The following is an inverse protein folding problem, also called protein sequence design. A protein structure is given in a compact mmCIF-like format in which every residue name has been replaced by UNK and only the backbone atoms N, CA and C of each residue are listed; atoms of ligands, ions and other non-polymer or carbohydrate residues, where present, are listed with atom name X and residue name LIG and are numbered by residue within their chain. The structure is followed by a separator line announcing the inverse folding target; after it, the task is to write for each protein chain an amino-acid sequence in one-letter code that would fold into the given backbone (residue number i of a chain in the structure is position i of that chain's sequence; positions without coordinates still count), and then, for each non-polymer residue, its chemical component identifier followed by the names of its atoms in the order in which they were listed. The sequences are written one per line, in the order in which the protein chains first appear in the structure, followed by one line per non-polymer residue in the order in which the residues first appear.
data_IF_422812671512
#
_entry.id   IF_422812671512
#
_cell.length_a   1.000
_cell.length_b   1.000
_cell.length_c   1.000
_cell.angle_alpha   90.00
_cell.angle_beta   90.00
_cell.angle_gamma   90.00
#
_symmetry.space_group_name_H-M   'P 1'
#
loop_
_entity.id
_entity.type
_entity.pdbx_description
1 polymer ?
#
# COMPACT_ATOMS: atom_id res chain seq x y z
N UNK A 1 -5.21 -24.70 3.27
CA UNK A 1 -6.52 -24.47 2.06
C UNK A 1 -5.76 -25.42 0.89
N UNK A 2 -6.87 -26.11 0.07
CA UNK A 2 -6.32 -26.50 -0.61
C UNK A 2 -6.27 -25.90 -2.19
N UNK A 3 -6.35 -24.48 -2.06
CA UNK A 3 -6.34 -23.59 -3.47
C UNK A 3 -4.77 -23.10 -3.77
N UNK A 4 -4.63 -22.96 -4.87
CA UNK A 4 -3.24 -22.99 -5.32
C UNK A 4 -2.79 -21.38 -4.92
N UNK A 5 -3.95 -20.62 -5.14
CA UNK A 5 -4.02 -19.07 -5.06
C UNK A 5 -5.00 -18.69 -3.92
N UNK A 6 -4.72 -17.14 -3.43
CA UNK A 6 -5.79 -16.95 -2.71
C UNK A 6 -6.50 -16.04 -3.68
N UNK A 7 -7.80 -16.32 -3.14
CA UNK A 7 -9.37 -15.55 -3.21
C UNK A 7 -9.12 -14.15 -3.11
N UNK A 8 -9.68 -13.03 -3.35
CA UNK A 8 -10.31 -11.63 -3.14
C UNK A 8 -11.86 -12.19 -3.01
N UNK A 9 -11.96 -11.90 -1.11
CA UNK A 9 -13.65 -12.11 -1.15
C UNK A 9 -14.01 -10.20 -0.59
N UNK A 10 -15.18 -10.33 -0.67
CA UNK A 10 -16.03 -8.84 0.08
C UNK A 10 -16.69 -9.37 0.73
N UNK A 11 -17.42 -8.42 1.32
CA UNK A 11 -18.29 -8.37 2.39
C UNK A 11 -19.81 -7.18 1.98
N UNK A 12 -20.67 -7.70 1.69
CA UNK A 12 -21.22 -5.92 1.29
C UNK A 12 -22.01 -5.38 2.05
N UNK A 13 -22.23 -6.11 3.25
CA UNK A 13 -22.40 -5.62 4.85
C UNK A 13 -21.55 -6.30 5.95
N UNK A 14 -21.76 -5.85 7.21
CA UNK A 14 -20.99 -5.62 8.57
C UNK A 14 -21.39 -7.07 8.65
N UNK A 15 -22.55 -7.73 9.02
CA UNK A 15 -23.54 -8.81 8.91
C UNK A 15 -23.30 -10.17 8.16
N UNK A 16 -23.07 -9.48 7.15
CA UNK A 16 -23.50 -10.63 5.66
C UNK A 16 -22.08 -11.72 5.47
N UNK A 17 -22.36 -12.43 4.94
CA UNK A 17 -21.74 -13.49 4.59
C UNK A 17 -20.79 -13.19 3.54
N UNK A 18 -19.43 -13.38 3.70
CA UNK A 18 -17.98 -13.21 2.29
C UNK A 18 -18.28 -14.20 1.27
N UNK A 19 -18.53 -13.33 0.15
CA UNK A 19 -18.59 -13.54 -1.09
C UNK A 19 -17.30 -14.13 -2.00
N UNK A 20 -17.07 -14.54 -2.72
CA UNK A 20 -16.06 -14.47 -3.50
C UNK A 20 -16.17 -13.38 -4.39
N UNK A 21 -15.34 -12.44 -4.86
CA UNK A 21 -15.18 -11.12 -5.96
C UNK A 21 -14.62 -11.90 -6.98
N UNK A 22 -13.23 -12.02 -6.69
CA UNK A 22 -12.13 -12.69 -7.62
C UNK A 22 -11.48 -14.13 -7.25
N UNK A 23 -11.54 -14.81 -8.30
CA UNK A 23 -10.75 -16.54 -7.85
C UNK A 23 -10.02 -16.45 -8.82
N UNK A 24 -8.35 -15.69 -8.78
CA UNK A 24 -7.62 -16.26 -9.60
C UNK A 24 -7.47 -18.19 -10.27
N UNK A 25 -7.57 -19.15 -9.14
CA UNK A 25 -8.34 -20.41 -9.44
C UNK A 25 -8.79 -20.29 -10.78
N UNK A 26 -9.96 -19.79 -11.18
CA UNK A 26 -10.43 -19.56 -12.55
C UNK A 26 -9.90 -19.62 -13.35
N UNK A 27 -8.79 -18.82 -13.92
CA UNK A 27 -8.36 -17.92 -14.81
C UNK A 27 -7.08 -18.67 -15.47
N UNK A 28 -6.46 -19.93 -14.79
CA UNK A 28 -5.63 -21.01 -15.66
C UNK A 28 -5.55 -22.43 -15.18
N UNK A 29 -5.92 -23.13 -15.98
CA UNK A 29 -6.12 -24.57 -15.96
C UNK A 29 -4.76 -25.21 -14.96
N UNK A 30 -4.15 -24.61 -15.12
CA UNK A 30 -2.73 -25.04 -14.29
C UNK A 30 -2.31 -24.27 -12.66
N UNK A 31 -3.12 -23.22 -12.86
CA UNK A 31 -2.88 -22.27 -11.52
C UNK A 31 -1.53 -21.72 -11.61
N UNK A 32 -1.42 -21.41 -12.38
CA UNK A 32 0.27 -20.88 -12.65
C UNK A 32 -0.11 -18.86 -12.64
N UNK A 33 -1.49 -18.60 -13.10
CA UNK A 33 -1.98 -16.97 -12.78
C UNK A 33 -2.29 -16.79 -11.29
N UNK A 34 -1.67 -15.73 -10.93
CA UNK A 34 -2.20 -15.25 -9.26
C UNK A 34 -2.20 -13.54 -9.79
N UNK A 35 -3.33 -13.34 -8.38
CA UNK A 35 -3.46 -11.84 -8.57
C UNK A 35 -2.00 -11.19 -7.75
N UNK A 36 -1.81 -10.23 -9.01
CA UNK A 36 -0.72 -9.09 -8.53
C UNK A 36 -1.07 -8.01 -7.94
N UNK A 37 -1.99 -7.29 -8.12
CA UNK A 37 -2.37 -5.83 -7.31
C UNK A 37 -3.66 -5.43 -7.58
N UNK A 38 -4.46 -4.70 -6.59
CA UNK A 38 -5.68 -4.01 -6.87
C UNK A 38 -5.82 -2.78 -6.46
N UNK A 39 -6.81 -1.60 -7.05
CA UNK A 39 -6.89 -0.74 -6.93
C UNK A 39 -8.59 -0.54 -7.11
N UNK A 40 -9.32 -0.11 -6.35
CA UNK A 40 -10.47 -0.04 -5.94
C UNK A 40 -11.06 1.86 -6.42
N UNK A 41 -12.20 1.87 -7.44
CA UNK A 41 -11.78 3.30 -7.91
C UNK A 41 -12.79 3.85 -6.66
N UNK A 42 -12.79 5.01 -6.59
CA UNK A 42 -13.19 6.69 -5.77
C UNK A 42 -14.18 6.33 -4.92
N UNK A 43 -15.43 5.98 -6.28
CA UNK A 43 -16.40 5.83 -5.72
C UNK A 43 -16.96 4.26 -5.34
N UNK A 44 -16.26 3.32 -5.38
CA UNK A 44 -15.99 1.65 -4.83
C UNK A 44 -17.04 1.10 -5.55
N UNK A 45 -17.10 1.89 -7.17
CA UNK A 45 -18.16 0.46 -7.94
C UNK A 45 -16.95 -0.34 -8.70
N UNK A 46 -16.17 0.22 -8.83
CA UNK A 46 -14.94 -0.68 -9.55
C UNK A 46 -13.57 -1.43 -9.05
N UNK A 47 -13.20 -2.47 -9.72
CA UNK A 47 -11.69 -2.62 -8.93
C UNK A 47 -10.70 -2.60 -10.14
N UNK A 48 -10.16 -2.06 -9.94
CA UNK A 48 -8.84 -2.83 -11.50
C UNK A 48 -8.26 -3.49 -10.38
N UNK A 49 -7.85 -4.46 -11.09
CA UNK A 49 -6.97 -5.74 -10.50
C UNK A 49 -5.70 -6.22 -11.61
N UNK A 50 -4.86 -6.65 -11.14
CA UNK A 50 -3.60 -7.02 -11.96
C UNK A 50 -3.72 -8.76 -12.19
N UNK A 51 -3.51 -9.10 -13.16
CA UNK A 51 -3.00 -10.87 -12.92
C UNK A 51 -1.64 -11.17 -13.67
N UNK A 52 -0.45 -11.90 -13.45
CA UNK A 52 0.74 -12.08 -13.42
C UNK A 52 0.23 -13.82 -14.22
N UNK A 53 0.97 -14.28 -14.89
CA UNK A 53 0.88 -15.77 -15.49
C UNK A 53 2.78 -16.29 -14.72
N UNK A 54 2.74 -17.66 -14.76
CA UNK A 54 4.19 -18.08 -13.93
C UNK A 54 4.99 -17.47 -13.30
N UNK A 55 4.90 -16.36 -12.44
CA UNK A 55 5.83 -15.80 -11.57
C UNK A 55 6.34 -14.76 -12.43
N UNK A 56 5.98 -14.14 -13.16
CA UNK A 56 6.65 -12.99 -14.63
C UNK A 56 6.42 -11.77 -13.70
N UNK A 57 7.20 -10.51 -14.06
CA UNK A 57 6.81 -9.50 -13.40
C UNK A 57 6.06 -8.56 -14.38
N UNK A 58 5.69 -9.22 -15.36
CA UNK A 58 4.93 -8.57 -16.60
C UNK A 58 3.06 -9.24 -16.24
N UNK A 59 2.36 -7.48 -15.96
CA UNK A 59 1.27 -7.36 -15.21
C UNK A 59 0.40 -7.42 -16.81
N UNK A 60 -1.34 -8.00 -16.55
CA UNK A 60 -1.99 -7.65 -17.31
C UNK A 60 -3.27 -6.76 -16.27
N UNK A 61 -3.63 -5.84 -16.58
CA UNK A 61 -4.49 -5.11 -15.32
C UNK A 61 -6.08 -4.97 -16.64
N UNK A 62 -6.86 -5.23 -15.59
CA UNK A 62 -8.65 -5.55 -16.13
C UNK A 62 -9.14 -4.89 -15.25
N UNK A 63 -10.58 -5.00 -15.38
CA UNK A 63 -11.12 -3.63 -14.32
C UNK A 63 -12.37 -5.00 -14.27
N UNK A 64 -13.06 -5.20 -12.98
CA UNK A 64 -14.22 -5.67 -13.22
C UNK A 64 -15.36 -4.58 -12.46
N UNK A 65 -16.20 -4.71 -11.43
CA UNK A 65 -17.72 -4.21 -11.33
C UNK A 65 -18.09 -5.12 -10.30
N UNK A 66 -17.67 -3.90 -9.10
CA UNK A 66 -17.74 -5.11 -7.74
C UNK A 66 -19.19 -5.32 -7.03
N UNK A 67 -19.79 -4.77 -7.79
CA UNK A 67 -21.43 -4.68 -7.57
C UNK A 67 -21.91 -6.55 -7.83
N UNK A 68 -21.62 -6.54 -9.74
CA UNK A 68 -22.10 -8.00 -10.55
C UNK A 68 -20.88 -9.05 -10.29
N UNK A 69 -19.60 -8.33 -9.80
CA UNK A 69 -18.24 -9.27 -10.12
C UNK A 69 -18.00 -9.50 -11.09
N UNK A 70 -18.41 -8.67 -12.54
CA UNK A 70 -18.22 -9.11 -14.12
C UNK A 70 -17.11 -8.42 -14.49
N UNK A 71 -16.60 -8.69 -15.21
CA UNK A 71 -15.29 -7.96 -15.99
C UNK A 71 -15.62 -6.63 -16.86
N UNK A 72 -15.10 -5.99 -17.21
CA UNK A 72 -15.39 -5.28 -18.04
C UNK A 72 -14.49 -4.78 -19.09
N UNK A 73 -14.49 -4.87 -20.44
CA UNK A 73 -13.78 -5.04 -21.64
C UNK A 73 -12.27 -4.76 -21.62
N UNK A 74 -12.60 -3.78 -20.54
CA UNK A 74 -11.00 -3.13 -20.25
C UNK A 74 -10.11 -4.29 -20.20
N UNK A 75 -8.65 -3.76 -20.90
CA UNK A 75 -7.07 -4.86 -20.67
C UNK A 75 -5.98 -4.07 -21.26
N UNK A 76 -5.63 -4.17 -19.99
CA UNK A 76 -4.07 -3.12 -20.01
C UNK A 76 -2.98 -4.30 -20.19
N UNK A 77 -2.12 -4.47 -21.29
CA UNK A 77 -0.88 -5.39 -21.20
C UNK A 77 0.38 -4.40 -21.08
N UNK A 78 1.68 -5.21 -21.23
CA UNK A 78 2.81 -4.72 -21.09
C UNK A 78 3.28 -3.45 -19.71
N UNK A 79 2.40 -4.01 -18.80
CA UNK A 79 2.38 -3.48 -17.44
C UNK A 79 3.61 -4.12 -16.42
N UNK A 80 4.50 -3.11 -16.01
CA UNK A 80 5.30 -4.16 -14.86
C UNK A 80 5.96 -2.93 -13.91
N UNK A 81 6.25 -3.26 -12.44
CA UNK A 81 6.60 -2.17 -11.01
C UNK A 81 6.06 -1.29 -11.25
N UNK A 82 4.72 -0.96 -11.27
CA UNK A 82 3.84 -0.11 -11.39
C UNK A 82 2.33 -0.62 -10.63
N UNK A 83 1.39 0.08 -9.58
CA UNK A 83 0.07 0.07 -9.78
C UNK A 83 -0.92 0.75 -10.59
N UNK A 84 -2.30 0.66 -10.36
CA UNK A 84 -3.03 1.25 -11.03
C UNK A 84 -3.64 2.69 -10.08
N UNK A 85 -3.83 3.53 -10.69
CA UNK A 85 -3.75 5.00 -10.01
C UNK A 85 -4.87 5.71 -10.99
N UNK A 86 -6.41 5.27 -9.78
CA UNK A 86 -8.17 6.12 -10.13
C UNK A 86 -7.40 7.62 -10.42
N UNK A 87 -8.37 8.18 -11.87
CA UNK A 87 -8.31 9.45 -11.47
C UNK A 87 -9.94 9.78 -10.85
N UNK A 88 -9.72 10.97 -10.42
CA UNK A 88 -10.44 11.29 -9.17
C UNK A 88 -12.18 11.44 -10.11
N UNK A 89 -12.23 11.55 -11.09
CA UNK A 89 -13.60 11.09 -11.59
C UNK A 89 -14.04 9.72 -12.26
N UNK A 90 -12.89 8.72 -11.49
CA UNK A 90 -13.04 7.33 -11.95
C UNK A 90 -13.35 7.32 -13.63
N UNK A 91 -13.07 7.77 -14.66
CA UNK A 91 -13.09 7.76 -15.53
C UNK A 91 -12.25 7.06 -16.30
N UNK A 92 -10.96 6.89 -15.62
CA UNK A 92 -9.99 5.86 -16.03
C UNK A 92 -8.60 5.55 -14.92
N UNK A 93 -7.82 5.15 -15.30
CA UNK A 93 -6.72 5.46 -14.75
C UNK A 93 -5.35 5.09 -15.49
N UNK A 94 -4.03 5.79 -14.15
CA UNK A 94 -2.99 5.74 -14.82
C UNK A 94 -1.86 4.20 -14.36
N UNK A 95 -0.92 4.36 -15.23
CA UNK A 95 -0.29 2.48 -15.34
C UNK A 95 1.05 3.25 -15.57
N UNK A 96 2.47 2.75 -15.40
CA UNK A 96 3.35 2.37 -15.99
C UNK A 96 3.40 0.94 -16.90
N UNK A 97 3.61 1.74 -18.46
CA UNK A 97 3.94 0.85 -19.61
C UNK A 97 5.79 0.54 -20.12
N UNK A 98 5.64 -0.41 -20.74
CA UNK A 98 7.07 -0.65 -21.12
C UNK A 98 6.42 -0.67 -22.96
N UNK A 99 7.34 -1.11 -23.78
CA UNK A 99 7.62 -1.33 -24.90
C UNK A 99 7.22 -2.89 -25.14
N UNK A 100 6.35 -3.72 -26.03
CA UNK A 100 6.30 -4.72 -26.08
C UNK A 100 6.96 -5.61 -26.00
N UNK A 101 7.60 -6.51 -25.46
CA UNK A 101 8.61 -7.17 -25.52
C UNK A 101 8.66 -7.98 -26.75
N UNK A 102 10.32 -8.70 -27.43
CA UNK A 102 10.33 -8.60 -28.25
C UNK A 102 10.10 -11.22 -27.85
N UNK A 103 10.36 -11.97 -29.02
CA UNK A 103 10.35 -13.13 -28.47
C UNK A 103 11.44 -13.68 -27.27
N UNK A 104 12.07 -13.07 -27.04
CA UNK A 104 12.89 -13.72 -25.89
C UNK A 104 12.34 -12.72 -24.86
N UNK A 105 10.94 -12.09 -24.71
CA UNK A 105 10.50 -11.33 -23.39
C UNK A 105 11.22 -11.43 -22.24
N UNK A 106 12.23 -12.38 -21.49
CA UNK A 106 12.63 -13.01 -20.68
C UNK A 106 14.00 -12.06 -20.67
N UNK A 107 14.64 -12.20 -21.43
CA UNK A 107 16.02 -11.52 -21.78
C UNK A 107 16.42 -10.18 -22.25
N UNK A 108 14.84 -9.34 -22.42
CA UNK A 108 15.32 -7.86 -22.76
C UNK A 108 15.46 -7.15 -21.86
N UNK A 109 15.60 -6.22 -21.87
CA UNK A 109 16.16 -5.21 -20.76
C UNK A 109 14.93 -4.13 -21.19
N UNK A 110 13.79 -4.34 -19.49
CA UNK A 110 13.15 -3.01 -19.92
C UNK A 110 13.47 -1.67 -19.28
N UNK A 111 13.49 -0.96 -20.34
CA UNK A 111 13.43 0.59 -20.27
C UNK A 111 12.95 1.39 -20.97
N UNK A 112 13.02 2.66 -20.49
CA UNK A 112 11.82 3.98 -20.75
C UNK A 112 10.48 3.70 -20.85
N UNK A 113 10.11 3.28 -19.26
CA UNK A 113 8.96 3.07 -19.78
C UNK A 113 8.03 4.66 -20.06
N UNK A 114 6.69 4.68 -19.74
CA UNK A 114 5.42 5.62 -20.28
C UNK A 114 4.89 5.55 -19.28
N UNK A 115 4.40 6.79 -18.58
CA UNK A 115 3.42 7.01 -17.55
C UNK A 115 2.10 7.11 -18.39
N UNK A 116 1.27 6.17 -18.57
CA UNK A 116 0.02 6.38 -19.81
C UNK A 116 -1.63 6.36 -18.69
N UNK A 117 -2.18 7.36 -19.21
CA UNK A 117 -3.39 7.24 -18.88
C UNK A 117 -4.19 6.26 -19.75
N UNK A 118 -5.19 5.12 -19.39
CA UNK A 118 -5.85 4.40 -19.90
C UNK A 118 -8.07 4.71 -19.65
N UNK A 119 -8.42 5.06 -20.72
CA UNK A 119 -9.56 5.73 -20.38
C UNK A 119 -10.71 4.07 -20.50
N UNK A 120 -11.34 4.25 -19.58
CA UNK A 120 -12.57 3.24 -19.54
C UNK A 120 -13.54 3.01 -20.62
N UNK A 121 -13.18 2.22 -21.20
CA UNK A 121 -14.74 1.23 -22.34
C UNK A 121 -13.60 1.78 -23.72
N UNK A 122 -12.09 2.18 -23.74
CA UNK A 122 -11.63 2.73 -24.70
C UNK A 122 -10.42 1.31 -24.47
N UNK A 123 -10.05 1.13 -26.37
CA UNK A 123 -8.98 0.25 -26.49
C UNK A 123 -7.94 0.74 -25.79
N UNK A 124 -6.66 -0.20 -25.71
CA UNK A 124 -5.26 0.22 -24.90
C UNK A 124 -4.48 0.77 -26.08
N UNK A 125 -4.79 0.92 -27.04
CA UNK A 125 -4.18 2.02 -28.76
C UNK A 125 -4.33 3.06 -28.36
N UNK A 126 -5.56 3.74 -27.98
CA UNK A 126 -6.33 4.93 -27.67
C UNK A 126 -5.49 5.90 -25.99
N UNK A 127 -4.86 4.94 -25.44
CA UNK A 127 -4.46 5.48 -24.29
C UNK A 127 -3.03 6.33 -24.29
N UNK A 128 -3.19 7.62 -23.48
CA UNK A 128 -2.60 9.30 -23.94
C UNK A 128 -1.34 8.58 -22.92
N UNK A 129 -0.18 8.93 -23.12
CA UNK A 129 1.06 9.74 -22.52
C UNK A 129 1.06 10.60 -21.31
N UNK A 130 1.32 10.36 -20.51
CA UNK A 130 1.16 11.70 -19.53
C UNK A 130 2.79 11.91 -19.44
N UNK A 131 3.23 10.97 -19.19
CA UNK A 131 4.76 11.37 -19.02
C UNK A 131 5.98 10.74 -19.56
N UNK A 132 6.60 10.56 -20.26
CA UNK A 132 7.91 10.17 -20.15
C UNK A 132 9.21 10.61 -20.34
N UNK A 133 10.61 10.28 -20.17
CA UNK A 133 11.85 10.76 -20.18
C UNK A 133 12.80 9.93 -21.13
N UNK A 134 12.98 10.20 -22.52
CA UNK A 134 13.65 8.36 -23.32
C UNK A 134 15.24 9.25 -22.85
N UNK A 135 15.35 10.13 -22.37
CA UNK A 135 16.91 10.64 -21.98
C UNK A 135 17.24 10.17 -20.54
N UNK A 136 16.42 9.58 -19.81
CA UNK A 136 16.59 8.66 -18.45
C UNK A 136 15.51 7.70 -18.93
N UNK A 137 16.60 6.32 -19.23
CA UNK A 137 15.61 5.03 -19.76
C UNK A 137 15.60 4.05 -18.62
N UNK A 138 15.95 4.60 -17.23
CA UNK A 138 16.28 3.82 -16.41
C UNK A 138 15.50 4.25 -15.06
N UNK A 139 14.79 5.39 -15.56
CA UNK A 139 13.84 5.86 -14.63
C UNK A 139 12.40 5.78 -14.85
N UNK A 140 11.53 5.28 -13.79
CA UNK A 140 10.50 4.29 -13.63
C UNK A 140 9.54 5.78 -12.95
N UNK A 141 7.96 5.70 -13.23
CA UNK A 141 6.78 6.11 -12.45
C UNK A 141 5.93 6.04 -11.78
N UNK A 142 5.77 6.89 -10.73
CA UNK A 142 4.57 6.09 -10.13
C UNK A 142 3.86 7.64 -9.80
N UNK A 143 2.46 7.99 -9.86
CA UNK A 143 1.36 8.81 -10.09
C UNK A 143 0.31 8.52 -8.54
N UNK A 144 0.13 9.62 -8.02
CA UNK A 144 -0.83 9.59 -6.58
C UNK A 144 -1.56 11.03 -7.41
N UNK A 145 -2.81 10.91 -7.52
CA UNK A 145 -3.94 11.46 -7.73
C UNK A 145 -4.61 11.76 -6.23
N UNK A 146 -5.10 13.17 -6.06
CA UNK A 146 -5.14 13.63 -4.82
C UNK A 146 -6.74 14.13 -4.94
N UNK A 147 -7.04 13.32 -4.16
CA UNK A 147 -9.06 13.42 -3.89
C UNK A 147 -9.56 14.84 -3.89
N UNK A 148 -10.34 15.00 -4.91
CA UNK A 148 -11.48 16.03 -5.32
C UNK A 148 -10.60 17.50 -5.23
N UNK A 149 -9.36 16.60 -6.36
CA UNK A 149 -8.57 17.85 -6.75
C UNK A 149 -8.00 17.60 -8.55
N UNK A 150 -7.35 18.77 -8.80
CA UNK A 150 -6.54 18.50 -10.31
C UNK A 150 -5.00 18.03 -9.63
N UNK A 151 -4.63 18.12 -8.82
CA UNK A 151 -3.36 17.70 -8.14
C UNK A 151 -2.63 16.73 -8.24
N UNK A 152 -1.56 16.20 -9.06
CA UNK A 152 -1.21 15.13 -9.03
C UNK A 152 0.62 15.28 -8.65
N UNK A 153 0.98 14.04 -7.94
CA UNK A 153 2.50 13.83 -7.38
C UNK A 153 2.94 13.08 -8.45
N UNK A 154 3.95 13.07 -8.88
CA UNK A 154 4.64 12.09 -10.03
C UNK A 154 5.95 11.76 -8.95
N UNK A 155 6.29 10.27 -8.74
CA UNK A 155 6.96 10.04 -8.23
C UNK A 155 8.23 9.72 -9.07
N UNK A 156 9.41 10.00 -9.16
CA UNK A 156 10.41 9.34 -10.26
C UNK A 156 11.42 7.95 -9.61
N UNK A 157 11.87 7.06 -9.89
CA UNK A 157 12.44 5.97 -9.32
C UNK A 157 13.63 5.89 -10.13
N UNK A 158 14.53 5.59 -9.75
CA UNK A 158 15.95 5.34 -10.71
C UNK A 158 16.63 3.71 -10.14
N UNK A 159 15.81 2.84 -11.66
CA UNK A 159 15.94 1.48 -11.26
C UNK A 159 15.55 0.98 -9.39
N UNK A 160 16.76 0.72 -9.10
CA UNK A 160 16.85 0.03 -7.38
C UNK A 160 17.02 0.93 -6.15
N UNK A 161 17.15 2.33 -6.56
CA UNK A 161 17.60 3.43 -6.02
C UNK A 161 16.28 3.48 -4.62
N UNK A 162 15.96 3.45 -3.77
CA UNK A 162 15.22 3.64 -2.63
C UNK A 162 14.48 5.02 -2.76
N UNK A 163 15.60 6.11 -3.05
CA UNK A 163 15.23 7.61 -3.18
C UNK A 163 14.59 7.53 -4.19
N UNK A 164 13.92 8.84 -4.47
CA UNK A 164 13.02 9.16 -5.80
C UNK A 164 13.08 10.64 -5.54
N UNK A 165 12.79 11.15 -7.17
CA UNK A 165 12.71 12.20 -6.77
C UNK A 165 11.03 12.80 -6.57
N UNK A 166 10.64 13.95 -6.83
CA UNK A 166 9.13 14.19 -6.33
C UNK A 166 8.75 15.76 -7.75
N UNK A 167 7.63 15.55 -8.24
CA UNK A 167 7.35 16.21 -9.19
C UNK A 167 5.97 16.67 -8.87
N UNK A 168 5.29 17.98 -9.43
CA UNK A 168 3.85 18.18 -8.88
C UNK A 168 3.15 18.36 -10.31
N UNK A 169 2.13 18.26 -10.66
CA UNK A 169 1.06 18.75 -11.85
C UNK A 169 -0.38 19.35 -10.80
N UNK A 170 -0.07 21.01 -10.63
CA UNK A 170 -1.37 21.56 -10.24
C UNK A 170 -2.09 21.84 -10.75
N UNK A 171 -2.54 21.04 -12.40
CA UNK A 171 -3.51 21.59 -13.07
C UNK A 171 -3.72 20.11 -13.77
N UNK A 172 -5.28 20.15 -14.48
CA UNK A 172 -5.39 18.86 -15.77
C UNK A 172 -4.76 18.48 -16.87
N UNK A 173 -4.13 20.01 -17.41
CA UNK A 173 -3.29 20.06 -18.62
C UNK A 173 -1.94 20.67 -18.74
N UNK A 174 -1.90 21.01 -17.09
CA UNK A 174 -0.30 21.88 -16.64
C UNK A 174 1.22 20.41 -16.73
N UNK A 175 2.14 21.44 -16.84
CA UNK A 175 3.04 20.51 -16.88
C UNK A 175 4.14 20.19 -15.52
N UNK A 176 4.19 19.07 -15.31
CA UNK A 176 4.80 18.77 -13.68
C UNK A 176 6.01 19.58 -13.41
N UNK A 177 6.14 19.77 -12.70
CA UNK A 177 7.08 21.17 -11.63
C UNK A 177 7.94 20.49 -10.82
N UNK A 178 8.87 20.31 -10.70
CA UNK A 178 10.21 19.49 -9.85
C UNK A 178 9.85 20.40 -8.75
N UNK A 179 9.38 19.25 -7.26
CA UNK A 179 9.56 19.78 -6.24
C UNK A 179 10.50 19.24 -5.51
N UNK A 180 11.28 18.08 -5.70
CA UNK A 180 12.49 17.32 -5.60
C UNK A 180 12.91 16.76 -6.70
N UNK A 181 14.09 17.02 -7.06
CA UNK A 181 14.97 16.54 -8.26
C UNK A 181 16.00 16.04 -8.61
N UNK A 182 16.66 15.64 -6.75
CA UNK A 182 17.84 15.37 -6.71
C UNK A 182 17.38 13.76 -5.65
N UNK A 183 17.84 12.87 -5.92
CA UNK A 183 17.68 11.44 -5.08
C UNK A 183 18.50 11.92 -3.45
N UNK A 184 17.86 12.78 -2.58
CA UNK A 184 17.81 13.32 -1.44
C UNK A 184 17.35 12.44 -0.39
N UNK A 185 16.40 11.52 -0.63
CA UNK A 185 15.29 11.08 0.03
C UNK A 185 14.00 10.46 0.05
N UNK A 186 13.84 9.41 0.18
CA UNK A 186 12.25 8.73 -0.49
C UNK A 186 10.91 9.26 -0.17
N UNK A 187 10.22 9.97 -0.95
CA UNK A 187 9.28 10.92 -0.99
C UNK A 187 7.96 10.12 -0.92
N UNK A 188 7.39 9.70 -0.51
CA UNK A 188 5.82 8.90 -0.72
C UNK A 188 4.35 9.61 -0.21
N UNK A 189 3.73 9.82 -0.88
CA UNK A 189 2.83 10.78 -0.59
C UNK A 189 1.80 9.73 -0.49
N UNK A 190 0.68 10.62 1.26
CA UNK A 190 0.11 9.83 2.00
C UNK A 190 -1.21 10.03 1.73
N UNK A 191 -1.27 11.62 2.23
CA UNK A 191 -2.97 12.20 2.16
C UNK A 191 -3.12 13.34 1.80
N UNK A 192 -3.99 13.77 1.42
CA UNK A 192 -4.19 15.42 1.73
C UNK A 192 -5.69 15.73 2.25
N UNK A 193 -5.78 16.96 2.86
CA UNK A 193 -6.55 17.86 2.81
C UNK A 193 -6.35 19.51 2.96
N UNK A 194 -7.15 20.33 2.54
CA UNK A 194 -7.30 21.68 2.03
C UNK A 194 -6.10 21.81 1.02
N UNK A 195 -4.97 22.52 1.43
CA UNK A 195 -4.05 23.12 1.14
C UNK A 195 -2.35 22.12 1.62
N UNK A 196 -3.23 21.48 2.03
CA UNK A 196 -1.54 20.56 2.93
C UNK A 196 -1.95 19.30 2.57
N UNK A 197 -0.94 18.47 1.94
CA UNK A 197 -0.57 16.97 1.23
C UNK A 197 0.77 16.62 2.09
N UNK A 198 0.50 15.36 3.09
CA UNK A 198 1.46 14.50 4.20
C UNK A 198 2.31 13.82 2.99
N UNK A 199 3.58 13.25 3.14
CA UNK A 199 4.72 12.61 2.72
C UNK A 199 5.70 11.65 3.78
N UNK A 200 5.48 10.37 3.89
CA UNK A 200 6.59 9.70 4.51
C UNK A 200 7.37 9.95 3.81
N UNK A 201 8.84 10.23 4.29
CA UNK A 201 10.28 10.92 3.85
C UNK A 201 11.40 10.66 4.92
N UNK A 202 12.49 10.05 4.20
CA UNK A 202 13.74 9.54 4.43
C UNK A 202 14.78 10.50 4.58
N UNK A 203 14.41 11.59 3.59
CA UNK A 203 15.55 12.53 3.96
C UNK A 203 15.88 13.40 5.19
N UNK A 204 16.95 13.12 5.54
CA UNK A 204 17.89 12.83 6.59
C UNK A 204 17.28 12.44 8.13
N UNK A 205 16.91 11.08 8.05
CA UNK A 205 15.97 10.39 8.69
C UNK A 205 15.97 8.75 8.13
N UNK A 206 16.76 8.06 8.42
CA UNK A 206 17.17 6.72 8.13
C UNK A 206 15.97 5.73 8.40
N UNK A 207 15.15 6.16 9.50
CA UNK A 207 14.12 5.40 10.39
C UNK A 207 12.84 5.85 9.84
N UNK A 208 12.67 6.85 8.84
CA UNK A 208 11.65 7.45 8.25
C UNK A 208 11.16 8.37 9.58
N UNK A 209 10.53 9.79 8.28
CA UNK A 209 9.62 10.70 9.49
C UNK A 209 8.25 10.98 8.27
N UNK A 210 7.12 11.64 8.90
CA UNK A 210 6.35 12.45 8.16
C UNK A 210 6.50 13.82 8.38
N UNK A 211 6.34 14.76 6.71
CA UNK A 211 6.66 15.52 6.24
C UNK A 211 5.16 16.12 5.68
N UNK A 212 4.99 17.46 5.65
CA UNK A 212 3.72 18.27 4.59
C UNK A 212 4.06 19.13 3.80
N UNK A 213 3.89 19.45 2.57
CA UNK A 213 3.63 20.41 1.79
C UNK A 213 2.50 20.94 1.85
N UNK A 214 2.62 22.25 2.29
CA UNK A 214 1.46 23.40 1.65
C UNK A 214 1.73 23.69 0.53
N UNK A 215 0.79 24.11 -0.10
CA UNK A 215 1.16 24.56 -1.53
C UNK A 215 -0.10 25.48 -1.70
N UNK A 216 -0.18 26.78 -1.82
CA UNK A 216 -1.07 27.86 -1.82
C UNK A 216 -0.40 29.05 -2.16
N UNK A 217 -1.11 29.62 -3.23
CA UNK A 217 -0.70 30.77 -4.54
C UNK A 217 0.65 30.84 -5.05
N UNK A 218 0.97 29.48 -5.28
CA UNK A 218 2.11 28.91 -6.46
C UNK A 218 3.30 28.90 -4.99
N UNK A 219 2.92 29.11 -3.75
CA UNK A 219 4.60 28.97 -3.18
C UNK A 219 4.30 27.25 -2.59
N UNK A 220 5.51 26.68 -2.74
CA UNK A 220 5.65 25.47 -1.89
C UNK A 220 6.41 25.31 -0.63
N UNK A 221 5.99 25.01 0.77
CA UNK A 221 6.32 25.28 2.19
C UNK A 221 6.16 23.84 2.62
N UNK A 222 7.93 23.31 2.95
CA UNK A 222 7.62 22.10 3.53
C UNK A 222 8.04 22.01 4.98
N UNK A 223 7.74 21.04 5.95
CA UNK A 223 7.38 20.74 7.52
C UNK A 223 7.49 19.63 7.09
N UNK A 224 8.42 19.88 8.96
CA UNK A 224 8.26 18.23 10.17
C UNK A 224 7.09 18.25 10.70
N UNK A 225 6.61 17.27 10.30
CA UNK A 225 5.26 16.84 11.12
C UNK A 225 4.97 16.07 12.53
N UNK A 226 6.23 14.86 11.72
CA UNK A 226 6.34 14.05 13.16
C UNK A 226 7.89 13.58 12.61
N UNK A 227 8.95 13.76 13.69
CA UNK A 227 10.36 13.43 13.18
C UNK A 227 10.75 12.51 13.43
N UNK A 228 11.70 12.22 12.83
CA UNK A 228 12.23 11.02 12.80
C UNK A 228 12.69 10.15 14.86
N UNK A 229 12.23 9.07 14.86
CA UNK A 229 12.37 8.57 16.10
C UNK A 229 13.52 7.07 16.34
N UNK A 230 14.05 6.64 17.36
CA UNK A 230 14.91 5.47 17.12
C UNK A 230 14.04 3.96 16.70
N UNK A 231 13.01 3.92 16.56
CA UNK A 231 12.47 3.19 15.73
C UNK A 231 11.73 3.44 14.21
N UNK A 232 12.16 2.19 13.34
CA UNK A 232 11.27 2.41 11.52
C UNK A 232 10.39 2.56 11.81
N UNK A 233 9.64 3.18 10.90
CA UNK A 233 7.98 3.88 10.35
C UNK A 233 8.02 2.61 9.35
N UNK A 234 7.06 1.62 9.83
CA UNK A 234 6.73 0.52 8.87
C UNK A 234 4.98 0.96 8.16
N UNK A 235 4.73 1.67 8.56
CA UNK A 235 3.53 2.20 7.77
C UNK A 235 2.81 3.28 8.43
N UNK A 236 1.96 4.44 7.64
CA UNK A 236 1.29 5.72 7.78
C UNK A 236 0.17 5.25 7.09
N UNK A 237 -0.88 5.97 8.14
CA UNK A 237 -2.73 5.70 7.76
C UNK A 237 -2.75 7.17 8.23
N UNK A 238 -4.22 7.71 7.51
CA UNK A 238 -4.94 8.87 7.75
C UNK A 238 -6.44 8.33 8.01
N UNK A 239 -6.83 8.27 8.90
CA UNK A 239 -8.28 7.75 9.14
C UNK A 239 -8.42 8.85 10.71
N UNK A 240 -9.86 9.19 10.38
CA UNK A 240 -10.30 9.99 11.64
C UNK A 240 -10.07 10.61 11.81
N UNK A 241 -9.73 12.03 11.13
CA UNK A 241 -8.51 13.47 11.14
C UNK A 241 -7.20 12.47 11.99
N UNK A 242 -6.46 11.77 12.08
CA UNK A 242 -5.33 11.46 12.55
C UNK A 242 -4.53 10.74 11.80
N UNK A 243 -3.38 11.31 12.28
CA UNK A 243 -2.19 10.05 11.53
C UNK A 243 -1.74 8.90 12.22
N UNK A 244 -2.09 7.91 11.86
CA UNK A 244 -1.86 6.51 12.54
C UNK A 244 -0.41 5.59 12.10
N UNK A 245 0.72 5.94 12.93
CA UNK A 245 1.82 4.89 12.58
C UNK A 245 2.29 4.44 13.36
N UNK A 246 2.41 3.22 12.16
CA UNK A 246 3.26 1.74 12.69
C UNK A 246 4.86 1.72 12.82
N UNK A 247 5.51 1.52 14.11
CA UNK A 247 6.96 1.82 14.28
C UNK A 247 6.77 -0.17 13.95
N UNK A 248 8.28 -0.18 13.84
CA UNK A 248 8.38 -1.73 14.32
C UNK A 248 9.75 -1.04 15.52
N UNK A 249 9.42 -1.73 16.47
CA UNK A 249 9.94 -1.73 17.83
C UNK A 249 10.36 -3.34 18.07
N UNK A 250 11.85 -3.62 18.12
CA UNK A 250 12.51 -4.48 18.43
C UNK A 250 12.16 -5.39 16.90
N UNK A 251 11.09 -6.24 17.48
CA UNK A 251 10.91 -7.29 16.31
C UNK A 251 9.06 -7.37 16.08
N UNK A 252 8.43 -6.21 16.74
CA UNK A 252 6.85 -6.20 17.03
C UNK A 252 6.49 -4.55 16.15
N UNK A 253 4.95 -4.68 15.96
CA UNK A 253 4.29 -3.32 15.67
C UNK A 253 4.21 -2.43 16.77
N UNK A 254 4.61 -1.23 17.33
CA UNK A 254 3.68 -0.07 17.89
C UNK A 254 2.85 0.65 17.15
N UNK A 255 2.30 1.00 17.32
CA UNK A 255 0.92 1.68 16.33
C UNK A 255 0.58 3.05 17.71
N UNK A 256 1.17 4.20 17.22
CA UNK A 256 0.73 5.29 17.79
C UNK A 256 -0.38 6.54 17.05
N UNK A 257 -0.90 7.00 17.39
CA UNK A 257 -1.95 8.04 16.76
C UNK A 257 -2.02 9.56 17.07
N UNK A 258 -1.31 10.05 15.62
CA UNK A 258 -1.29 11.75 16.31
C UNK A 258 -2.17 12.49 15.67
N UNK A 259 -2.43 13.81 15.89
CA UNK A 259 -3.01 14.73 15.36
C UNK A 259 -2.17 15.05 13.53
N UNK A 260 -3.34 16.05 13.06
CA UNK A 260 -2.66 16.01 12.06
C UNK A 260 -1.52 16.95 11.82
N UNK A 261 -1.51 17.73 13.10
CA UNK A 261 -0.16 18.91 13.13
C UNK A 261 1.00 17.75 13.59
N UNK A 262 1.09 16.70 13.74
CA UNK A 262 2.31 15.98 14.28
C UNK A 262 2.16 15.55 15.98
N UNK A 263 1.11 16.59 16.60
CA UNK A 263 1.02 16.00 17.99
C UNK A 263 0.32 14.87 18.72
N UNK A 264 1.28 14.42 19.28
CA UNK A 264 0.91 13.18 20.03
C UNK A 264 -0.62 12.55 20.48
N UNK A 265 -1.58 11.76 20.18
CA UNK A 265 -2.74 11.54 21.03
C UNK A 265 -2.46 10.63 21.80
N UNK A 266 -1.96 8.83 21.58
CA UNK A 266 -2.19 8.01 22.03
C UNK A 266 -1.64 6.71 21.33
N UNK A 267 -1.00 5.88 22.43
CA UNK A 267 -0.94 3.85 21.54
C UNK A 267 -2.10 3.71 21.50
N UNK A 268 -2.38 2.37 20.65
CA UNK A 268 -3.21 1.22 20.35
C UNK A 268 -3.00 0.79 21.88
N UNK A 269 -4.33 0.65 22.28
CA UNK A 269 -4.59 -0.79 23.61
C UNK A 269 -4.47 -2.05 23.13
N UNK A 270 -2.94 -2.70 22.58
CA UNK A 270 -2.88 -4.12 22.69
C UNK A 270 -1.73 -4.43 22.92
N UNK A 271 -1.73 -5.32 24.43
CA UNK A 271 -1.12 -6.09 24.76
C UNK A 271 -0.25 -7.08 24.40
N UNK A 272 -0.57 -7.80 23.46
CA UNK A 272 0.34 -8.67 22.58
C UNK A 272 1.42 -8.36 21.81
N UNK A 273 2.13 -8.74 22.04
CA UNK A 273 3.77 -8.68 21.34
C UNK A 273 3.27 -9.23 19.69
N UNK A 274 3.84 -9.04 18.79
CA UNK A 274 2.55 -9.01 17.17
C UNK A 274 3.50 -8.41 16.23
N UNK A 275 2.99 -8.70 15.02
CA UNK A 275 2.67 -7.88 14.08
C UNK A 275 1.40 -7.37 13.97
N UNK A 276 1.16 -5.99 13.84
CA UNK A 276 -0.26 -5.51 13.74
C UNK A 276 0.31 -4.66 12.06
N UNK A 277 -0.88 -4.86 11.31
CA UNK A 277 -1.09 -3.98 10.03
C UNK A 277 -2.50 -3.42 9.55
N UNK A 278 -2.91 -2.50 9.17
CA UNK A 278 -3.59 -1.89 8.22
C UNK A 278 -4.43 -0.70 8.66
N UNK A 279 -5.63 -0.46 9.15
CA UNK A 279 -6.22 1.02 9.26
C UNK A 279 -6.25 1.64 8.26
N UNK A 280 -6.85 1.06 7.51
CA UNK A 280 -7.04 1.58 6.05
C UNK A 280 -7.98 2.35 6.28
N UNK A 281 -8.70 3.13 5.74
CA UNK A 281 -9.78 4.15 5.54
C UNK A 281 -9.80 5.79 5.02
N UNK A 282 -10.70 6.26 5.06
CA UNK A 282 -10.27 8.02 4.99
C UNK A 282 -10.34 8.83 6.09
N UNK A 283 -10.16 9.97 6.08
CA UNK A 283 -10.04 10.92 7.14
C UNK A 283 -11.92 11.09 7.80
N UNK A 284 -12.40 10.72 7.25
CA UNK A 284 -13.87 10.86 7.83
C UNK A 284 -14.66 9.70 8.71
N UNK A 285 -13.91 8.41 8.21
CA UNK A 285 -14.31 7.38 8.90
C UNK A 285 -13.55 7.59 10.51
N UNK A 286 -15.00 6.72 11.56
CA UNK A 286 -14.38 6.62 12.34
C UNK A 286 -14.36 5.28 12.68
N UNK A 287 -14.38 4.18 12.16
CA UNK A 287 -14.07 3.04 12.15
C UNK A 287 -13.02 2.18 10.77
N UNK A 288 -12.24 1.08 11.88
CA UNK A 288 -11.68 0.82 10.78
C UNK A 288 -10.89 -0.87 11.33
N UNK A 289 -10.02 -1.06 10.39
CA UNK A 289 -9.53 -2.54 10.70
C UNK A 289 -8.26 -3.14 10.94
N UNK A 290 -7.90 -3.79 11.93
CA UNK A 290 -6.68 -4.12 11.46
C UNK A 290 -6.12 -5.78 11.89
N UNK A 291 -5.14 -6.23 11.10
CA UNK A 291 -4.96 -7.59 11.65
C UNK A 291 -3.82 -7.66 12.63
N UNK A 292 -3.85 -8.85 13.44
CA UNK A 292 -2.87 -9.07 14.12
C UNK A 292 -2.46 -10.68 14.15
N UNK A 293 -0.89 -10.79 13.90
CA UNK A 293 -0.34 -12.24 14.22
C UNK A 293 0.58 -12.48 15.24
N UNK A 294 1.07 -13.50 15.47
CA UNK A 294 2.10 -13.78 15.89
C UNK A 294 2.82 -15.37 15.94
N UNK A 295 3.91 -15.59 16.31
CA UNK A 295 4.14 -17.05 16.28
C UNK A 295 3.68 -18.03 16.87
N UNK A 296 2.48 -17.80 17.50
CA UNK A 296 1.26 -18.30 18.11
C UNK A 296 -0.39 -18.22 17.79
N UNK A 297 -0.31 -17.05 17.57
CA UNK A 297 -1.98 -16.40 17.36
C UNK A 297 -2.05 -16.81 15.75
N UNK A 298 -2.60 -17.40 15.33
CA UNK A 298 -3.26 -17.16 13.47
C UNK A 298 -3.46 -16.24 13.73
N UNK A 299 -3.81 -15.30 12.58
CA UNK A 299 -4.26 -13.87 12.29
C UNK A 299 -5.55 -13.93 12.82
N UNK A 300 -5.80 -12.43 13.19
CA UNK A 300 -7.24 -12.33 13.66
C UNK A 300 -7.37 -10.60 12.88
N UNK A 301 -8.32 -10.32 12.65
CA UNK A 301 -8.78 -9.06 11.86
C UNK A 301 -9.51 -8.18 13.00
N UNK A 302 -9.58 -7.33 13.94
CA UNK A 302 -10.12 -6.57 14.60
C UNK A 302 -10.96 -5.50 13.83
N UNK A 303 -12.43 -5.45 13.91
CA UNK A 303 -12.78 -4.09 14.08
C UNK A 303 -12.58 -3.12 15.19
N UNK A 304 -11.96 -2.02 15.07
CA UNK A 304 -12.46 -0.86 15.95
C UNK A 304 -12.90 0.49 15.46
N UNK A 305 -13.55 1.35 16.77
CA UNK A 305 -14.09 2.42 16.72
C UNK A 305 -12.83 3.34 17.11
N UNK A 306 -12.63 4.01 16.32
CA UNK A 306 -11.65 5.67 17.07
C UNK A 306 -12.12 6.20 17.67
N UNK A 307 -13.27 6.36 17.62
CA UNK A 307 -14.12 7.32 18.83
C UNK A 307 -14.18 7.01 20.45
N UNK A 308 -14.15 5.67 20.71
CA UNK A 308 -13.41 5.66 22.15
C UNK A 308 -12.40 4.19 22.11
N UNK A 309 -12.19 3.61 20.86
CA UNK A 309 -10.89 2.57 21.17
C UNK A 309 -11.77 1.21 21.47
N UNK A 310 -12.75 1.16 21.11
CA UNK A 310 -13.50 -0.29 21.80
C UNK A 310 -13.36 -0.78 20.16
N UNK A 311 -12.81 -2.24 20.17
CA UNK A 311 -12.60 -3.54 19.61
C UNK A 311 -13.32 -5.12 19.55
N UNK A 312 -13.77 -4.95 18.12
CA UNK A 312 -13.98 -7.01 18.20
C UNK A 312 -13.75 -7.49 17.52
N UNK A 313 -13.50 -8.75 17.17
CA UNK A 313 -12.88 -9.63 16.44
C UNK A 313 -13.84 -10.00 15.39
N UNK A 314 -13.21 -9.04 13.99
CA UNK A 314 -14.57 -9.79 12.83
C UNK A 314 -13.86 -10.68 11.66
N UNK A 315 -12.71 -10.78 12.12
CA UNK A 315 -12.87 -12.46 11.49
C UNK A 315 -11.49 -13.03 12.46
N UNK A 316 -10.71 -14.46 11.93
CA UNK A 316 -10.22 -14.71 13.04
C UNK A 316 -10.08 -16.31 11.57
N UNK A 317 -8.30 -16.81 11.51
CA UNK A 317 -8.19 -17.72 10.92
C UNK A 317 -8.25 -18.88 12.13
N UNK A 318 -8.94 -20.26 11.15
CA UNK A 318 -8.91 -21.44 12.11
C UNK A 318 -8.37 -22.46 11.55
N UNK A 319 -7.25 -22.99 12.21
CA UNK A 319 -6.52 -24.01 12.06
C UNK A 319 -7.01 -25.34 12.55
N UNK A 320 -7.15 -26.09 12.08
CA UNK A 320 -7.81 -27.82 12.40
C UNK A 320 -6.92 -28.02 13.33
N UNK A 321 -7.04 -28.77 14.63
CA UNK A 321 -6.29 -29.39 15.50
C UNK A 321 -5.15 -28.20 16.33
N UNK A 322 -5.22 -26.89 16.31
CA UNK A 322 -4.87 -26.05 16.79
C UNK A 322 -5.63 -24.83 17.53
N UNK A 323 -5.23 -25.23 18.87
CA UNK A 323 -5.41 -23.94 19.76
C UNK A 323 -4.37 -23.22 20.29
N UNK A 324 -4.26 -21.79 20.02
CA UNK A 324 -3.35 -20.85 20.68
C UNK A 324 -3.28 -20.84 21.74
N UNK A 325 -4.60 -20.99 22.66
CA UNK A 325 -4.23 -21.10 24.05
C UNK A 325 -2.81 -21.91 24.64
N UNK A 326 -3.07 -22.88 24.12
CA UNK A 326 -2.07 -24.18 24.53
C UNK A 326 -0.94 -24.08 24.40
N UNK A 327 -0.38 -22.56 23.63
CA UNK A 327 1.04 -22.00 23.40
C UNK A 327 1.01 -20.91 24.40
N UNK A 328 2.58 -20.37 24.28
CA UNK A 328 3.08 -19.24 24.86
C UNK A 328 4.29 -18.67 24.11
N UNK A 329 4.46 -17.31 23.71
CA UNK A 329 5.58 -16.92 22.96
C UNK A 329 6.18 -15.64 24.08
N UNK A 330 7.32 -15.88 24.01
CA UNK A 330 7.92 -14.83 24.85
C UNK A 330 9.20 -14.54 24.22
N UNK A 331 9.36 -13.20 24.26
CA UNK A 331 10.20 -12.47 23.88
C UNK A 331 11.42 -11.89 24.75
N UNK A 332 12.90 -12.23 24.68
CA UNK A 332 13.93 -11.70 25.12
C UNK A 332 14.95 -11.17 24.47
N UNK A 333 15.77 -10.84 24.85
CA UNK A 333 16.79 -10.01 24.62
C UNK A 333 18.18 -11.01 25.13
N UNK A 334 18.84 -11.31 24.05
CA UNK A 334 20.13 -11.94 24.26
C UNK A 334 21.49 -10.81 23.79
N UNK A 335 22.19 -11.09 24.68
CA UNK A 335 23.64 -10.64 24.26
C UNK A 335 24.20 -10.76 23.31
N UNK A 336 24.74 -10.88 22.21
CA UNK A 336 25.90 -11.14 21.49
C UNK A 336 26.99 -11.27 21.62
N UNK A 337 28.38 -11.82 21.02
CA UNK A 337 29.83 -11.74 21.48
C UNK A 337 29.97 -10.46 21.13
N UNK A 338 29.97 -10.18 20.48
CA UNK A 338 29.93 -8.74 20.34
C UNK A 338 29.32 -7.24 21.26
N UNK A 339 28.57 -7.68 21.90
CA UNK A 339 28.05 -6.92 23.25
C UNK A 339 26.49 -6.85 22.06
N UNK A 340 26.20 -7.01 21.03
CA UNK A 340 24.61 -6.55 20.46
C UNK A 340 23.70 -7.35 21.21
N UNK A 341 22.56 -6.67 21.57
CA UNK A 341 21.19 -7.07 22.08
C UNK A 341 20.31 -7.85 21.14
N UNK A 342 20.57 -8.94 21.03
CA UNK A 342 19.50 -9.65 20.08
C UNK A 342 18.39 -10.12 20.23
N UNK A 343 17.09 -9.52 19.97
CA UNK A 343 15.91 -10.18 20.03
C UNK A 343 15.32 -11.34 19.47
N UNK A 344 14.82 -12.43 20.53
CA UNK A 344 14.93 -13.45 20.12
C UNK A 344 13.51 -13.91 20.76
N UNK A 345 12.55 -14.43 20.05
CA UNK A 345 11.41 -15.15 20.05
C UNK A 345 11.39 -16.41 20.61
N UNK A 346 10.64 -16.93 21.86
CA UNK A 346 10.56 -18.70 22.29
C UNK A 346 9.10 -19.33 22.65
N UNK A 347 8.94 -19.80 21.30
CA UNK A 347 7.43 -20.33 21.61
C UNK A 347 7.44 -22.06 22.03
N UNK A 348 6.28 -22.00 22.86
CA UNK A 348 6.00 -23.62 23.11
C UNK A 348 4.71 -23.87 23.49
N UNK A 349 4.25 -25.30 23.64
CA UNK A 349 3.44 -25.59 24.83
C UNK A 349 3.09 -25.20 26.10
N UNK A 350 2.30 -24.44 26.55
CA UNK A 350 2.34 -24.32 28.09
C UNK A 350 2.89 -25.51 29.21
N UNK A 351 2.83 -26.77 28.01
CA UNK A 351 3.03 -27.59 29.06
C UNK A 351 4.43 -28.15 28.90
N UNK A 352 5.51 -27.67 28.44
CA UNK A 352 6.79 -27.73 28.51
C UNK A 352 7.12 -27.07 29.21
N UNK A 353 7.75 -27.26 30.30
CA UNK A 353 8.94 -26.97 31.52
C UNK A 353 10.27 -26.56 30.44
N UNK A 354 10.67 -25.36 30.34
CA UNK A 354 11.91 -25.16 29.43
C UNK A 354 12.72 -24.46 30.65
#
# INVERSE_FOLDING_TARGET
GTWQQSKLMIKDCDECDARVLLDPNTLSEDGTVSLGGTSVSNDASMLAYSISDGGSDWRIWKVLDISSGENLEDTVKWAKFSGASWETDDSGFFYQKYDEPSDEALKDINTAPKLMFHKLGTSQSEDVIIYENPDKPRWGWGISVVSDSEIKFLSISNGTDERNRLYVQLKKDGSFIPLIDELIGAYQYLESKDDIHWFYSTENAKNGKVVSLEIKNGSFVWNDVISESDHSIRGVNFINNSIVVTYLVDTFSEINFFALDGSFIRKLPHDAKGTIGGFGGSLEDSKTYFSFSNFVTPRKIYEIDLTDMSKKIFWEESLDNYDSNNYISDFKLFKSKDGTMVPVHISNKKTLDI
#
